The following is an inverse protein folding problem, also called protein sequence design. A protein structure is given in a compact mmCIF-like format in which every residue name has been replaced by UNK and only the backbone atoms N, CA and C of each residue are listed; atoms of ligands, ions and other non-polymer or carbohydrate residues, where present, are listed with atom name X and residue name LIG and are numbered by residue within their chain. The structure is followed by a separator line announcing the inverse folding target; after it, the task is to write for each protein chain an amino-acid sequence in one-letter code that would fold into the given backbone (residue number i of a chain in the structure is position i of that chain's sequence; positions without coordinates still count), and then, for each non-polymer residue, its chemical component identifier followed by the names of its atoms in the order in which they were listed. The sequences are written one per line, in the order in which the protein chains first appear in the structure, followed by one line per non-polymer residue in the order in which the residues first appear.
data_IF_206275764344
#
_entry.id   IF_206275764344
#
_cell.length_a   1.000
_cell.length_b   1.000
_cell.length_c   1.000
_cell.angle_alpha   90.00
_cell.angle_beta   90.00
_cell.angle_gamma   90.00
#
_symmetry.space_group_name_H-M   'P 1'
#
loop_
_entity.id
_entity.type
_entity.pdbx_description
1 polymer ?
#
# COMPACT_ATOMS: atom_id res chain seq x y z
N UNK A 1 24.92 1.52 -28.25
CA UNK A 1 25.24 0.16 -28.47
C UNK A 1 25.32 -0.36 -26.79
N UNK A 2 26.66 -0.18 -26.54
CA UNK A 2 26.28 -0.07 -25.08
C UNK A 2 25.11 -0.09 -24.05
N UNK A 3 24.61 0.86 -24.92
CA UNK A 3 23.15 1.64 -23.32
C UNK A 3 22.47 0.75 -23.07
N UNK A 4 22.16 -0.18 -24.49
CA UNK A 4 21.34 -0.83 -24.24
C UNK A 4 21.35 -1.93 -23.21
N UNK A 5 22.64 -2.88 -23.60
CA UNK A 5 22.80 -3.63 -21.93
C UNK A 5 22.75 -3.39 -20.46
N UNK A 6 22.92 -1.81 -20.71
CA UNK A 6 22.74 -1.19 -19.45
C UNK A 6 21.14 -0.72 -19.21
N UNK A 7 20.39 -0.85 -19.72
CA UNK A 7 18.99 -0.46 -19.62
C UNK A 7 18.25 -2.13 -19.25
N UNK A 8 18.88 -2.86 -19.25
CA UNK A 8 18.54 -4.32 -18.55
C UNK A 8 18.15 -3.77 -17.13
N UNK A 9 16.45 -3.27 -16.67
CA UNK A 9 16.43 -3.48 -15.35
C UNK A 9 15.45 -4.59 -15.24
N UNK A 10 16.00 -4.85 -13.96
CA UNK A 10 15.02 -5.69 -13.28
C UNK A 10 13.70 -5.30 -12.92
N UNK A 11 12.53 -5.40 -13.17
CA UNK A 11 11.29 -4.74 -12.59
C UNK A 11 10.70 -5.99 -11.67
N UNK A 12 9.96 -5.24 -10.35
CA UNK A 12 9.56 -6.36 -9.77
C UNK A 12 8.23 -6.16 -9.34
N UNK A 13 7.20 -6.84 -8.95
CA UNK A 13 5.81 -6.35 -8.72
C UNK A 13 5.67 -6.54 -7.09
N UNK A 14 5.67 -5.60 -6.18
CA UNK A 14 5.41 -5.29 -4.85
C UNK A 14 3.73 -5.47 -4.57
N UNK A 15 2.91 -5.89 -3.30
CA UNK A 15 2.15 -5.77 -2.84
C UNK A 15 2.69 -4.76 -1.04
N UNK A 16 2.37 -3.74 -1.44
CA UNK A 16 2.95 -2.85 -0.03
C UNK A 16 1.65 -2.13 0.47
N UNK A 17 1.45 -2.56 1.83
CA UNK A 17 0.11 -2.09 2.54
C UNK A 17 0.87 -1.51 3.57
N UNK A 18 0.29 -0.19 4.02
CA UNK A 18 0.11 0.98 4.92
C UNK A 18 -1.12 0.53 5.84
N UNK A 19 -0.76 1.08 7.35
CA UNK A 19 -1.90 1.38 8.46
C UNK A 19 -1.85 2.39 8.92
N UNK A 20 -2.73 3.15 8.66
CA UNK A 20 -2.64 4.66 9.14
C UNK A 20 -3.27 4.43 10.60
N UNK A 21 -3.16 5.52 11.42
CA UNK A 21 -3.77 5.73 13.05
C UNK A 21 -4.77 5.24 12.43
N UNK A 22 -6.25 5.18 13.42
CA UNK A 22 -7.34 5.42 13.28
C UNK A 22 -8.28 6.47 13.35
N UNK A 23 -8.03 7.46 13.59
CA UNK A 23 -8.07 8.98 14.00
C UNK A 23 -8.19 9.87 12.74
N UNK A 24 -6.86 9.30 11.81
CA UNK A 24 -6.30 9.87 10.45
C UNK A 24 -7.68 10.23 9.56
N UNK A 25 -8.03 11.58 8.80
CA UNK A 25 -9.17 12.34 8.30
C UNK A 25 -9.11 11.57 6.95
N UNK A 26 -10.03 11.38 6.53
CA UNK A 26 -10.54 11.33 4.91
C UNK A 26 -9.57 12.15 4.17
N UNK A 27 -8.94 13.39 4.67
CA UNK A 27 -8.16 14.25 3.23
C UNK A 27 -7.17 13.54 4.14
N UNK A 28 -5.99 13.57 5.25
CA UNK A 28 -5.28 13.25 5.67
C UNK A 28 -5.02 11.73 4.80
N UNK A 29 -5.83 10.46 4.89
CA UNK A 29 -5.43 9.08 3.92
C UNK A 29 -5.62 9.86 2.29
N UNK A 30 -6.00 10.44 1.88
CA UNK A 30 -5.85 11.30 0.83
C UNK A 30 -4.17 11.53 0.28
N UNK A 31 -3.45 12.68 1.47
CA UNK A 31 -2.48 13.00 1.26
C UNK A 31 -1.63 11.65 1.39
N UNK A 32 -1.68 11.24 2.21
CA UNK A 32 -1.16 9.77 2.43
C UNK A 32 -0.54 9.03 0.89
N UNK A 33 -1.58 9.03 0.53
CA UNK A 33 -2.13 8.09 -0.96
C UNK A 33 -0.94 8.97 -2.10
N UNK A 34 -1.30 9.93 -1.86
CA UNK A 34 -0.49 10.81 -3.22
C UNK A 34 0.83 11.18 -2.76
N UNK A 35 1.71 11.24 -1.38
CA UNK A 35 2.81 11.69 -0.71
C UNK A 35 3.17 10.11 -1.33
N UNK A 36 2.68 8.80 -1.02
CA UNK A 36 3.47 7.91 -1.40
C UNK A 36 3.56 7.48 -3.30
N UNK A 37 2.69 7.69 -3.96
CA UNK A 37 2.40 7.93 -5.08
C UNK A 37 3.17 8.24 -5.51
N UNK A 38 3.58 9.61 -5.34
CA UNK A 38 4.52 10.51 -5.94
C UNK A 38 6.20 10.15 -5.78
N UNK A 39 6.37 9.24 -4.94
CA UNK A 39 7.65 8.42 -5.02
C UNK A 39 7.92 7.59 -5.58
N UNK A 40 6.51 6.30 -5.99
CA UNK A 40 6.90 5.53 -6.81
C UNK A 40 7.25 6.14 -8.51
N UNK A 41 6.48 7.21 -8.76
CA UNK A 41 6.38 8.23 -10.30
C UNK A 41 7.51 8.27 -10.00
N UNK A 42 8.07 9.45 -9.18
CA UNK A 42 9.79 9.76 -8.95
C UNK A 42 10.92 8.77 -9.64
N UNK A 43 10.28 7.63 -9.09
CA UNK A 43 11.49 6.62 -8.95
C UNK A 43 11.59 5.74 -9.92
N UNK A 44 10.57 6.22 -11.17
CA UNK A 44 10.33 5.81 -11.97
C UNK A 44 9.55 4.20 -12.28
N UNK A 45 8.52 3.79 -11.15
CA UNK A 45 7.72 3.17 -11.03
C UNK A 45 6.59 2.93 -11.59
N UNK A 46 5.56 1.85 -11.45
CA UNK A 46 4.42 2.21 -11.64
C UNK A 46 3.42 1.69 -10.74
N UNK A 47 2.44 2.52 -10.65
CA UNK A 47 1.47 2.59 -9.71
C UNK A 47 0.21 1.38 -10.36
N UNK A 48 0.49 0.48 -10.07
CA UNK A 48 -0.86 -0.49 -10.73
C UNK A 48 -2.19 -0.26 -10.62
N UNK A 49 -1.82 -0.07 -9.01
CA UNK A 49 -3.30 -0.37 -8.48
C UNK A 49 -3.18 0.74 -6.84
N UNK A 50 -4.03 1.25 -6.30
CA UNK A 50 -4.26 1.90 -4.99
C UNK A 50 -5.71 1.41 -4.65
N UNK A 51 -5.97 0.83 -3.09
CA UNK A 51 -6.73 -0.14 -2.78
C UNK A 51 -7.19 0.76 -1.23
N UNK A 52 -8.40 1.51 -0.80
CA UNK A 52 -8.43 1.89 0.37
C UNK A 52 -9.12 1.04 1.10
N UNK A 53 -8.79 0.24 1.94
CA UNK A 53 -9.83 -1.25 2.29
C UNK A 53 -10.60 -0.29 3.71
N UNK A 54 -10.13 1.20 4.21
CA UNK A 54 -10.77 1.52 5.09
C UNK A 54 -10.17 1.01 6.55
N UNK A 55 -11.13 1.73 7.32
CA UNK A 55 -10.88 1.15 8.64
C UNK A 55 -11.37 -0.09 9.21
N UNK A 56 -10.13 -0.82 9.48
CA UNK A 56 -10.24 -2.23 9.95
C UNK A 56 -9.55 -2.49 11.51
N UNK A 57 -10.14 -3.69 12.08
CA UNK A 57 -9.94 -3.70 13.22
C UNK A 57 -8.22 -4.37 13.11
N UNK A 58 -7.40 -3.94 14.04
CA UNK A 58 -6.29 -4.69 14.24
C UNK A 58 -6.19 -5.96 14.72
N UNK A 59 -5.07 -6.90 14.67
CA UNK A 59 -5.27 -8.42 15.43
C UNK A 59 -4.42 -8.10 17.07
N UNK A 60 -4.32 -6.87 17.25
CA UNK A 60 -3.81 -6.42 18.37
C UNK A 60 -3.50 -4.86 18.49
N UNK A 61 -3.47 -4.39 19.69
CA UNK A 61 -3.59 -2.67 19.79
C UNK A 61 -2.26 -2.20 19.32
N UNK A 62 -2.12 -1.15 18.88
CA UNK A 62 -1.01 -0.71 18.55
C UNK A 62 -0.75 0.47 19.07
N UNK A 63 -0.28 0.95 19.55
CA UNK A 63 0.17 2.69 20.25
C UNK A 63 -1.49 3.15 20.07
N UNK A 64 -2.12 2.08 21.14
CA UNK A 64 -3.39 2.28 21.54
C UNK A 64 -4.39 2.50 20.48
N UNK A 65 -4.11 2.47 19.17
CA UNK A 65 -5.38 2.33 18.39
C UNK A 65 -5.70 0.76 17.81
N UNK A 66 -6.73 0.50 18.22
CA UNK A 66 -7.60 -0.79 18.44
C UNK A 66 -7.98 -1.16 16.77
N UNK A 67 -7.86 0.24 15.94
CA UNK A 67 -8.52 0.16 13.87
C UNK A 67 -6.92 0.58 13.28
N UNK A 68 -7.14 0.55 12.30
CA UNK A 68 -6.37 1.02 11.66
C UNK A 68 -6.94 1.37 9.78
N UNK A 69 -6.04 2.36 9.85
CA UNK A 69 -7.17 2.13 8.34
C UNK A 69 -5.87 1.91 6.86
N UNK A 70 -6.35 0.60 6.31
CA UNK A 70 -5.44 -0.11 5.38
C UNK A 70 -5.56 0.75 4.35
N UNK A 71 -4.46 1.08 3.79
CA UNK A 71 -4.24 1.40 2.02
C UNK A 71 -3.30 0.37 1.47
N UNK A 72 -3.43 -0.06 0.62
CA UNK A 72 -2.64 -1.36 -0.37
C UNK A 72 -2.42 -0.69 -1.76
N UNK A 73 -1.42 -1.08 -1.79
CA UNK A 73 -0.28 -0.30 -3.60
C UNK A 73 0.08 -1.85 -4.52
N UNK A 74 -0.56 -1.59 -5.12
CA UNK A 74 0.49 -2.48 -6.32
C UNK A 74 1.22 -2.40 -6.96
N UNK A 75 3.03 -2.57 -6.46
CA UNK A 75 3.56 -1.65 -7.64
C UNK A 75 4.73 -2.40 -8.20
N UNK A 76 4.85 -1.83 -9.88
CA UNK A 76 6.07 -2.38 -10.15
C UNK A 76 6.93 -1.21 -10.35
N UNK A 77 7.87 -1.97 -10.07
CA UNK A 77 9.39 -1.24 -10.16
C UNK A 77 10.81 -1.91 -9.53
N UNK A 78 11.87 -1.24 -9.68
CA UNK A 78 12.71 -1.66 -8.61
C UNK A 78 12.84 -1.21 -7.03
N UNK A 79 14.01 -2.36 -6.76
CA UNK A 79 13.90 -2.59 -5.19
C UNK A 79 13.86 -1.05 -4.85
N UNK A 80 14.65 -0.42 -5.18
CA UNK A 80 15.10 1.01 -4.62
C UNK A 80 13.63 1.60 -4.23
N UNK A 81 12.36 1.13 -5.11
CA UNK A 81 11.23 2.20 -4.48
C UNK A 81 10.69 1.50 -3.08
N UNK A 82 10.76 0.44 -2.94
CA UNK A 82 10.93 0.00 -1.89
C UNK A 82 11.32 0.52 -0.71
N UNK A 83 12.36 0.70 -0.71
CA UNK A 83 13.41 0.93 0.22
C UNK A 83 13.06 2.54 0.55
N UNK A 84 13.17 3.55 -0.51
CA UNK A 84 12.44 5.04 -0.56
C UNK A 84 11.48 5.22 0.51
N UNK A 85 10.14 4.13 0.09
CA UNK A 85 8.74 4.38 0.85
C UNK A 85 9.11 3.85 2.15
N UNK A 86 9.57 2.76 2.44
CA UNK A 86 10.54 2.32 4.10
C UNK A 86 10.78 3.28 4.60
N UNK A 87 11.44 3.72 3.99
CA UNK A 87 12.62 4.87 4.69
C UNK A 87 11.52 5.98 5.43
N UNK A 88 10.41 6.99 4.12
CA UNK A 88 9.50 7.70 4.76
C UNK A 88 8.80 7.26 5.87
N UNK A 89 7.87 6.03 5.40
CA UNK A 89 6.74 5.82 6.41
C UNK A 89 7.65 5.84 7.61
N UNK A 90 8.82 5.18 7.89
CA UNK A 90 9.76 4.68 8.98
C UNK A 90 9.29 5.95 10.14
N UNK A 91 9.67 7.18 9.21
CA UNK A 91 9.59 8.03 9.82
C UNK A 91 8.00 9.16 10.22
N UNK A 92 6.78 8.22 9.45
CA UNK A 92 5.55 9.01 9.48
C UNK A 92 5.02 8.97 10.38
N UNK A 93 4.67 9.46 11.09
CA UNK A 93 3.82 9.81 12.57
C UNK A 93 2.16 9.54 12.38
N UNK A 94 1.72 9.64 11.50
CA UNK A 94 0.56 9.02 10.98
C UNK A 94 1.01 7.41 10.44
N UNK A 95 1.42 7.04 10.61
CA UNK A 95 1.43 4.93 10.37
C UNK A 95 2.00 4.55 11.28
N UNK A 96 1.01 3.75 11.63
CA UNK A 96 1.04 3.02 12.63
C UNK A 96 1.95 1.39 12.10
N UNK A 97 1.82 1.13 10.62
CA UNK A 97 2.82 -0.26 10.42
C UNK A 97 2.95 -0.22 8.51
N UNK A 98 3.93 -0.79 8.29
CA UNK A 98 4.03 -1.08 6.45
C UNK A 98 3.99 -2.29 6.53
N UNK A 99 3.94 -2.90 5.56
CA UNK A 99 4.67 -4.38 5.11
C UNK A 99 4.65 -4.29 3.56
N UNK A 100 5.72 -5.06 2.98
CA UNK A 100 5.32 -5.07 1.75
C UNK A 100 6.33 -6.69 1.39
N UNK A 101 5.50 -7.25 0.24
CA UNK A 101 5.61 -8.56 -0.01
C UNK A 101 5.86 -8.43 -1.29
N UNK A 102 7.07 -9.16 -2.35
CA UNK A 102 7.45 -9.48 -3.64
C UNK A 102 6.30 -10.53 -3.75
N UNK A 103 5.75 -10.89 -5.23
CA UNK A 103 5.26 -11.22 -5.50
C UNK A 103 5.37 -11.38 -7.03
N UNK A 104 4.68 -12.99 -7.57
CA UNK A 104 4.83 -13.26 -8.69
C UNK A 104 3.91 -12.24 -10.19
N UNK A 105 2.09 -12.14 -9.62
CA UNK A 105 1.81 -11.38 -10.31
C UNK A 105 0.68 -10.76 -9.15
N UNK A 106 0.15 -10.28 -10.29
CA UNK A 106 -1.06 -9.48 -9.13
C UNK A 106 -2.46 -9.69 -9.52
N UNK A 107 -3.37 -9.81 -9.03
CA UNK A 107 -4.67 -10.05 -9.06
C UNK A 107 -5.44 -9.02 -8.81
N UNK A 108 -5.83 -8.91 -10.55
CA UNK A 108 -6.76 -7.23 -10.26
C UNK A 108 -7.66 -7.51 -10.78
N UNK A 109 -8.48 -8.67 -10.94
CA UNK A 109 -9.89 -8.56 -10.59
C UNK A 109 -10.44 -9.21 -9.37
N UNK A 110 -10.24 -9.27 -8.12
CA UNK A 110 -10.81 -9.14 -7.06
C UNK A 110 -10.39 -7.90 -6.20
N UNK A 111 -11.35 -7.25 -5.50
CA UNK A 111 -11.43 -6.23 -4.87
C UNK A 111 -11.60 -6.62 -3.65
N UNK A 112 -10.64 -6.59 -2.96
CA UNK A 112 -10.89 -6.41 -0.79
C UNK A 112 -11.71 -5.33 -0.74
N UNK A 113 -12.62 -5.85 0.16
CA UNK A 113 -13.16 -4.94 1.03
C UNK A 113 -13.48 -3.72 0.45
N UNK A 114 -14.41 -3.83 -0.65
CA UNK A 114 -15.40 -2.88 -1.30
C UNK A 114 -16.51 -2.97 -0.81
N UNK A 115 -17.42 -1.85 -0.82
CA UNK A 115 -18.68 -1.63 0.16
C UNK A 115 -19.35 -3.15 -0.09
N UNK A 116 -19.39 -3.69 -1.43
CA UNK A 116 -20.17 -5.02 -1.69
C UNK A 116 -19.70 -6.33 -0.80
N UNK A 117 -17.68 -6.15 -0.72
CA UNK A 117 -17.70 -7.38 0.08
C UNK A 117 -17.84 -7.35 1.49
N UNK A 118 -18.07 -5.74 2.06
CA UNK A 118 -18.36 -5.58 3.24
C UNK A 118 -19.56 -6.15 3.56
N UNK A 119 -20.73 -6.09 2.44
CA UNK A 119 -21.78 -6.65 2.97
C UNK A 119 -21.67 -7.69 3.00
N UNK A 120 -20.62 -8.67 2.22
CA UNK A 120 -21.09 -10.10 1.76
C UNK A 120 -20.07 -10.60 3.39
N UNK A 121 -19.02 -9.83 3.79
CA UNK A 121 -18.35 -10.40 5.33
C UNK A 121 -19.44 -10.47 6.36
N UNK A 122 -20.38 -9.52 6.22
CA UNK A 122 -21.34 -9.60 7.24
C UNK A 122 -22.39 -10.27 7.20
N UNK A 123 -22.61 -10.86 5.96
CA UNK A 123 -23.80 -12.29 5.95
C UNK A 123 -22.79 -13.08 6.24
N UNK A 124 -21.15 -13.28 6.20
CA UNK A 124 -20.67 -14.74 6.26
C UNK A 124 -20.78 -15.01 7.70
N UNK A 125 -20.77 -13.71 8.24
CA UNK A 125 -20.97 -13.93 10.44
C UNK A 125 -21.94 -14.89 10.47
N UNK A 126 -23.23 -15.05 9.84
CA UNK A 126 -24.24 -15.57 10.40
C UNK A 126 -24.16 -17.75 10.02
#
# INVERSE_FOLDING_TARGET
MLTFYKRIIIMNLYEHTIIAKQDVSPSQIKQLIEKYSKIVEKLEGDLIKTENWGLLNLSYIINKNRKGNYIHFKIKGQNKIISELEKNEKIDKNLLKYMTIKVKKFDLDTEYFSNKEKNQDSRKKQ
#
